data_IF_216953076479
#
_entry.id   IF_216953076479
#
_cell.length_a   1.000
_cell.length_b   1.000
_cell.length_c   1.000
_cell.angle_alpha   90.00
_cell.angle_beta   90.00
_cell.angle_gamma   90.00
#
_symmetry.space_group_name_H-M   'P 1'
#
loop_
_entity.id
_entity.type
_entity.pdbx_description
1 polymer ?
#
# COMPACT_ATOMS: atom_id res chain seq x y z
N UNK A 1 -12.31 -4.83 25.77
CA UNK A 1 -12.23 -5.02 24.49
C UNK A 1 -12.20 -4.04 23.50
N UNK A 2 -12.18 -3.81 22.25
CA UNK A 2 -12.73 -2.71 21.24
C UNK A 2 -13.65 -3.14 20.75
N UNK A 3 -14.73 -2.00 20.18
CA UNK A 3 -15.70 -2.43 19.21
C UNK A 3 -15.63 -3.01 17.54
N UNK A 4 -16.13 -3.10 17.18
CA UNK A 4 -16.41 -3.67 16.02
C UNK A 4 -16.44 -2.39 15.23
N UNK A 5 -16.83 -1.03 15.65
CA UNK A 5 -17.04 -0.37 14.79
C UNK A 5 -15.36 0.65 15.08
N UNK A 6 -14.69 0.64 16.11
CA UNK A 6 -13.15 1.13 16.71
C UNK A 6 -11.96 0.26 16.21
N UNK A 7 -12.46 -1.24 15.45
CA UNK A 7 -11.51 -1.73 15.01
C UNK A 7 -11.61 -1.37 13.35
N UNK A 8 -12.90 -1.34 12.75
CA UNK A 8 -13.23 -0.76 11.45
C UNK A 8 -12.81 0.41 11.50
N UNK A 9 -13.07 1.20 11.82
CA UNK A 9 -12.42 2.61 12.05
C UNK A 9 -11.01 3.01 12.07
N UNK A 10 -10.38 2.25 12.96
CA UNK A 10 -8.72 2.19 13.08
C UNK A 10 -8.16 1.72 10.90
N UNK A 11 -8.83 0.45 10.96
CA UNK A 11 -8.42 -0.33 10.36
C UNK A 11 -8.42 1.35 8.74
N UNK A 12 -9.34 1.83 8.87
CA UNK A 12 -9.99 2.60 7.69
C UNK A 12 -8.69 3.94 7.91
N UNK A 13 -8.65 4.26 9.01
CA UNK A 13 -7.33 5.54 9.36
C UNK A 13 -5.97 5.19 9.00
N UNK A 14 -5.53 3.95 9.06
CA UNK A 14 -4.72 3.18 8.65
C UNK A 14 -4.30 3.02 7.29
N UNK A 15 -5.48 2.40 6.63
CA UNK A 15 -5.66 2.83 5.14
C UNK A 15 -5.18 4.12 4.44
N UNK A 16 -5.98 5.27 4.60
CA UNK A 16 -6.01 6.31 4.45
C UNK A 16 -4.59 6.97 4.61
N UNK A 17 -3.86 6.81 5.92
CA UNK A 17 -2.57 7.40 6.15
C UNK A 17 -1.44 5.78 5.26
N UNK A 18 -1.94 5.11 4.81
CA UNK A 18 -0.90 4.30 3.83
C UNK A 18 -1.08 5.04 3.00
N UNK A 19 -1.86 5.08 2.23
CA UNK A 19 -2.21 5.99 0.85
C UNK A 19 -1.77 6.91 0.59
N UNK A 20 -0.95 8.24 2.27
CA UNK A 20 -0.52 9.13 1.97
C UNK A 20 0.96 8.91 2.14
N UNK A 21 1.16 8.25 2.75
CA UNK A 21 2.86 7.94 3.05
C UNK A 21 3.39 7.40 1.96
N UNK A 22 2.55 6.87 1.14
CA UNK A 22 2.96 6.24 -0.47
C UNK A 22 2.82 6.85 -1.40
N UNK A 23 1.79 8.53 -1.38
CA UNK A 23 2.14 9.30 -2.27
C UNK A 23 3.04 10.14 -2.00
N UNK A 24 3.84 9.93 -0.55
CA UNK A 24 5.26 10.79 -0.08
C UNK A 24 6.46 9.96 -0.73
N UNK A 25 6.50 8.88 -1.53
CA UNK A 25 7.40 7.82 -1.15
C UNK A 25 7.54 7.44 -0.02
N UNK A 26 7.31 7.24 1.00
CA UNK A 26 7.96 6.31 2.13
C UNK A 26 7.03 4.97 2.22
N UNK A 27 7.55 4.28 1.73
CA UNK A 27 7.34 2.52 1.64
C UNK A 27 7.48 2.03 2.93
N UNK A 28 8.74 2.67 3.44
CA UNK A 28 8.56 1.59 4.89
C UNK A 28 7.75 2.26 5.48
N UNK A 29 7.24 3.35 6.01
CA UNK A 29 6.01 3.79 6.93
C UNK A 29 4.70 3.24 6.40
N UNK A 30 4.75 2.76 4.88
CA UNK A 30 3.44 2.30 4.88
C UNK A 30 3.88 0.39 5.23
N UNK A 31 4.76 -0.32 5.43
CA UNK A 31 5.31 -1.44 5.63
C UNK A 31 5.11 -1.81 6.90
N UNK A 32 5.32 -0.78 7.87
CA UNK A 32 5.10 -0.37 8.69
C UNK A 32 3.49 -0.56 9.50
N UNK A 33 2.92 0.33 8.76
CA UNK A 33 1.60 0.17 8.77
C UNK A 33 0.64 -1.17 8.63
N UNK A 34 1.10 -1.22 7.25
CA UNK A 34 0.38 -2.52 6.75
C UNK A 34 0.53 -4.05 7.51
N UNK A 35 1.39 -4.39 8.80
CA UNK A 35 1.35 -5.32 9.91
C UNK A 35 0.98 -5.07 10.72
N UNK A 36 0.04 -4.05 11.36
CA UNK A 36 -0.68 -3.85 11.99
C UNK A 36 -2.18 -3.57 11.53
N UNK A 37 -2.00 -3.21 10.13
CA UNK A 37 -3.33 -3.15 9.54
C UNK A 37 -3.89 -4.52 9.62
N UNK A 38 -3.05 -5.15 9.28
CA UNK A 38 -3.42 -6.71 8.90
C UNK A 38 -3.94 -7.28 10.26
N UNK A 39 -2.97 -7.49 11.49
CA UNK A 39 -3.53 -7.80 12.95
C UNK A 39 -4.88 -7.09 13.09
N UNK A 40 -5.48 -5.83 12.87
CA UNK A 40 -6.67 -5.38 13.12
C UNK A 40 -7.92 -6.21 11.83
N UNK A 41 -7.81 -6.16 11.04
CA UNK A 41 -8.62 -6.98 10.18
C UNK A 41 -8.51 -8.12 10.11
N UNK A 42 -7.44 -8.83 10.58
CA UNK A 42 -8.25 -10.32 11.60
C UNK A 42 -8.82 -10.44 12.66
N UNK A 43 -8.54 -9.27 13.25
CA UNK A 43 -9.64 -9.50 14.63
C UNK A 43 -11.38 -8.56 14.03
N UNK A 44 -11.21 -7.94 13.15
CA UNK A 44 -12.39 -7.41 13.10
C UNK A 44 -13.10 -8.82 12.32
N UNK A 45 -12.83 -9.57 11.25
CA UNK A 45 -13.16 -11.01 10.46
C UNK A 45 -13.20 -12.26 12.08
N UNK A 46 -13.11 -11.69 13.02
CA UNK A 46 -13.11 -12.77 14.54
C UNK A 46 -14.78 -12.41 15.10
N UNK A 47 -15.06 -10.65 14.71
CA UNK A 47 -16.09 -10.41 15.13
C UNK A 47 -17.03 -10.81 14.21
N UNK A 48 -18.57 -11.52 14.34
CA UNK A 48 -19.31 -11.59 13.56
C UNK A 48 -20.90 -10.67 13.85
N UNK A 49 -20.68 -9.76 12.82
CA UNK A 49 -21.72 -8.90 12.91
C UNK A 49 -23.40 -9.40 13.15
N UNK A 50 -24.25 -9.08 14.41
CA UNK A 50 -24.83 -9.32 14.94
C UNK A 50 -25.87 -8.17 13.93
N UNK A 51 -27.26 -9.28 13.36
CA UNK A 51 -28.45 -8.80 12.76
C UNK A 51 -27.68 -8.16 10.96
N UNK A 52 -28.61 -7.51 10.59
CA UNK A 52 -29.03 -7.38 9.22
C UNK A 52 -28.04 -5.58 9.27
N UNK A 53 -28.45 -4.67 9.98
CA UNK A 53 -27.28 -3.12 10.56
C UNK A 53 -25.94 -3.61 10.41
N UNK A 54 -25.93 -4.46 11.28
CA UNK A 54 -24.43 -5.33 11.73
C UNK A 54 -23.44 -5.61 9.90
N UNK A 55 -24.44 -6.66 9.63
CA UNK A 55 -23.68 -6.99 8.28
C UNK A 55 -23.51 -5.67 6.92
N UNK A 56 -24.26 -5.11 6.77
CA UNK A 56 -24.25 -3.78 6.00
C UNK A 56 -23.46 -3.00 6.68
N UNK A 57 -23.27 -2.56 7.95
CA UNK A 57 -22.22 -1.73 7.94
C UNK A 57 -20.82 -2.61 7.77
N UNK A 58 -20.63 -4.16 8.03
CA UNK A 58 -19.38 -4.43 7.79
C UNK A 58 -18.96 -4.46 6.11
N UNK A 59 -20.31 -4.83 5.01
CA UNK A 59 -19.84 -4.28 3.68
C UNK A 59 -19.86 -3.01 3.14
N UNK A 60 -19.82 -1.79 4.19
CA UNK A 60 -19.64 -0.60 3.96
C UNK A 60 -18.28 -0.20 4.50
N UNK A 61 -17.61 -0.69 5.32
CA UNK A 61 -16.51 -0.82 5.76
C UNK A 61 -15.13 -1.59 4.36
N UNK A 62 -15.94 -2.91 4.35
CA UNK A 62 -14.90 -3.47 2.96
C UNK A 62 -15.10 -2.76 1.87
N UNK A 63 -15.80 -2.71 1.31
CA UNK A 63 -16.07 -1.89 0.18
C UNK A 63 -14.94 -0.23 0.49
N UNK A 64 -14.86 0.44 1.37
CA UNK A 64 -14.07 1.12 1.44
C UNK A 64 -12.55 1.11 1.58
N UNK A 65 -12.07 -0.30 2.00
CA UNK A 65 -11.01 -0.70 2.93
C UNK A 65 -10.37 -1.14 1.26
N UNK A 66 -11.03 -2.25 0.21
CA UNK A 66 -11.13 -2.26 -0.93
C UNK A 66 -10.72 -1.22 -1.91
N UNK A 67 -11.39 0.04 -2.24
CA UNK A 67 -11.23 0.98 -2.56
C UNK A 67 -9.82 1.88 -2.26
N UNK A 68 -9.24 2.21 -1.19
CA UNK A 68 -7.84 2.23 -0.69
C UNK A 68 -6.90 1.52 -1.10
N UNK A 69 -7.31 0.49 -1.04
CA UNK A 69 -6.11 -0.78 -1.15
C UNK A 69 -5.91 -1.01 -2.69
N UNK A 70 -6.55 -0.63 -3.56
CA UNK A 70 -6.67 -0.44 -4.93
C UNK A 70 -6.25 0.82 -5.47
N UNK A 71 -6.21 1.73 -4.77
CA UNK A 71 -5.55 3.11 -5.23
C UNK A 71 -3.80 3.05 -4.18
N UNK A 72 -3.68 2.38 -3.34
CA UNK A 72 -2.14 2.06 -2.82
C UNK A 72 -1.63 1.47 -3.83
N UNK A 73 -2.30 0.07 -4.31
CA UNK A 73 -1.84 -0.75 -5.15
C UNK A 73 -1.33 -0.31 -6.76
N UNK A 74 -2.09 0.66 -6.82
CA UNK A 74 -1.59 1.43 -7.99
C UNK A 74 -0.71 2.06 -7.85
N UNK A 75 -0.54 2.91 -6.88
CA UNK A 75 0.46 3.76 -6.55
C UNK A 75 1.74 3.24 -6.61
N UNK A 76 2.00 2.07 -5.67
CA UNK A 76 3.06 0.96 -5.45
C UNK A 76 3.64 0.62 -7.16
N UNK A 77 2.35 -0.31 -7.61
CA UNK A 77 3.00 -0.50 -9.44
C UNK A 77 3.64 0.51 -9.79
N UNK A 78 2.75 1.66 -9.91
CA UNK A 78 3.37 2.58 -10.99
C UNK A 78 5.05 3.24 -10.26
N UNK A 79 5.07 3.55 -9.01
CA UNK A 79 6.37 3.47 -8.29
C UNK A 79 7.49 2.66 -8.53
N UNK A 80 7.21 1.27 -8.80
CA UNK A 80 7.99 0.39 -9.14
C UNK A 80 8.38 0.14 -10.29
N UNK A 81 7.71 0.94 -11.07
CA UNK A 81 7.91 0.78 -12.43
C UNK A 81 8.59 1.68 -12.70
N UNK A 82 8.17 3.25 -12.12
CA UNK A 82 9.28 4.06 -12.27
C UNK A 82 10.44 4.07 -12.04
N UNK A 83 10.66 3.55 -10.84
CA UNK A 83 12.14 3.28 -10.56
C UNK A 83 13.09 1.95 -11.49
N UNK A 84 12.46 1.09 -12.20
CA UNK A 84 13.10 -0.33 -13.06
C UNK A 84 13.34 0.64 -14.32
N UNK A 85 12.11 1.75 -15.06
CA UNK A 85 12.79 3.00 -16.28
C UNK A 85 13.92 3.36 -15.52
N UNK A 86 14.40 3.91 -14.69
CA UNK A 86 14.95 4.90 -14.15
C UNK A 86 16.93 3.95 -14.04
N UNK A 87 16.33 2.58 -13.00
CA UNK A 87 17.95 1.90 -13.45
C UNK A 87 17.97 1.15 -14.80
N UNK A 88 17.04 1.12 -16.10
CA UNK A 88 17.39 0.91 -17.29
C UNK A 88 18.22 1.41 -18.00
N UNK A 89 17.63 3.16 -17.63
CA UNK A 89 18.21 4.14 -17.87
C UNK A 89 20.08 4.45 -17.94
N UNK A 90 19.91 4.07 -16.23
CA UNK A 90 21.25 4.49 -15.49
C UNK A 90 22.04 2.88 -16.07
N UNK A 91 21.79 1.85 -16.12
CA UNK A 91 22.73 0.48 -17.06
C UNK A 91 22.45 1.14 -18.25
N UNK A 92 22.17 1.30 -19.12
CA UNK A 92 22.97 1.86 -20.71
C UNK A 92 23.60 2.90 -20.26
N UNK A 93 23.38 3.97 -19.45
CA UNK A 93 24.23 4.96 -19.59
C UNK A 93 25.99 4.63 -19.29
N UNK A 94 25.55 3.69 -18.25
CA UNK A 94 26.97 2.93 -17.75
C UNK A 94 27.39 2.37 -19.04
N UNK A 95 26.86 1.44 -19.42
CA UNK A 95 27.25 1.01 -20.63
C UNK A 95 27.90 1.43 -21.96
N UNK A 96 27.33 2.70 -22.46
CA UNK A 96 27.58 3.78 -23.15
C UNK A 96 28.94 4.24 -23.12
N UNK A 97 29.00 5.06 -21.59
CA UNK A 97 30.36 4.72 -21.17
C UNK A 97 31.27 4.26 -20.82
N UNK A 98 31.22 3.14 -20.39
CA UNK A 98 32.84 2.16 -20.88
C UNK A 98 32.78 1.72 -22.18
N UNK A 99 32.13 2.03 -23.24
CA UNK A 99 32.00 1.31 -24.40
C UNK A 99 32.83 2.74 -25.56
N UNK A 100 33.04 4.18 -24.87
CA UNK A 100 33.88 5.16 -25.11
C UNK A 100 35.08 5.19 -24.54
N UNK A 101 35.08 4.80 -23.25
CA UNK A 101 36.27 4.66 -22.82
C UNK A 101 37.13 3.51 -23.20
N UNK A 102 37.10 2.15 -23.83
CA UNK A 102 37.57 1.68 -24.86
C UNK A 102 37.75 1.85 -25.91
N UNK A 103 37.18 2.49 -26.63
CA UNK A 103 37.86 3.43 -27.85
C UNK A 103 38.66 3.85 -27.85
N UNK A 104 38.74 5.34 -26.82
CA UNK A 104 39.90 6.21 -27.07
C UNK A 104 41.38 5.53 -26.14
N UNK A 105 41.37 4.17 -25.97
CA UNK A 105 42.63 4.33 -25.65
C UNK A 105 43.11 2.61 -25.88
#
# INVERSE_FOLDING_TARGET
MNSFSDISQTVLELSSAMLAAAREGDFETVRGMDIKRRQLVEQLFLKIPEGEEGVQSLRQVVEQIQTLDSALMQLIRQERDQAAHQLQQLKKQNRASRAYQTVDG
#
